data_IF_461126614177
#
_entry.id   IF_461126614177
#
_cell.length_a   1.000
_cell.length_b   1.000
_cell.length_c   1.000
_cell.angle_alpha   90.00
_cell.angle_beta   90.00
_cell.angle_gamma   90.00
#
_symmetry.space_group_name_H-M   'P 1'
#
loop_
_entity.id
_entity.type
_entity.pdbx_description
1 polymer ?
#
# COMPACT_ATOMS: atom_id res chain seq x y z
N UNK A 1 16.41 10.67 17.97
CA UNK A 1 16.15 9.72 17.18
C UNK A 1 15.59 9.16 15.83
N UNK A 2 16.23 8.33 15.31
CA UNK A 2 16.62 8.51 13.89
C UNK A 2 14.83 8.56 13.34
N UNK A 3 14.67 9.85 12.31
CA UNK A 3 13.13 9.81 11.71
C UNK A 3 13.28 8.78 10.91
N UNK A 4 12.50 7.87 10.63
CA UNK A 4 12.22 6.86 9.84
C UNK A 4 11.80 7.63 8.25
N UNK A 5 11.56 8.95 8.01
CA UNK A 5 11.20 9.28 7.14
C UNK A 5 12.34 10.44 6.78
N UNK A 6 13.23 10.83 7.02
CA UNK A 6 14.42 11.92 6.86
C UNK A 6 15.34 10.94 5.80
N UNK A 7 15.12 9.81 5.12
CA UNK A 7 15.93 9.02 4.14
C UNK A 7 15.11 9.47 2.97
N UNK A 8 13.40 8.96 3.53
CA UNK A 8 12.64 9.17 1.97
C UNK A 8 12.54 10.86 1.54
N UNK A 9 12.56 11.40 2.68
CA UNK A 9 12.48 13.27 2.16
C UNK A 9 13.78 13.75 1.49
N UNK A 10 14.72 12.65 1.62
CA UNK A 10 16.18 13.01 1.24
C UNK A 10 15.90 12.45 -0.01
N UNK A 11 16.12 11.21 -0.15
CA UNK A 11 15.30 10.96 -1.74
C UNK A 11 14.24 11.14 -2.56
N UNK A 12 13.69 12.12 -2.26
CA UNK A 12 12.69 12.85 -2.87
C UNK A 12 12.78 14.25 -3.13
N UNK A 13 14.10 14.67 -2.40
CA UNK A 13 14.60 16.18 -2.55
C UNK A 13 15.72 15.84 -3.83
N UNK A 14 16.27 14.73 -3.40
CA UNK A 14 17.47 14.54 -4.95
C UNK A 14 16.37 14.15 -6.30
N UNK A 15 15.29 13.37 -5.60
CA UNK A 15 14.20 12.97 -6.99
C UNK A 15 13.13 12.88 -6.99
N UNK A 16 12.64 14.49 -7.33
CA UNK A 16 11.42 15.37 -6.97
C UNK A 16 9.98 14.26 -7.61
N UNK A 17 9.38 14.25 -6.97
CA UNK A 17 8.32 13.52 -7.63
C UNK A 17 6.82 14.30 -7.61
N UNK A 18 5.70 13.97 -8.56
CA UNK A 18 4.75 14.99 -8.35
C UNK A 18 3.30 13.80 -8.18
N UNK A 19 2.85 14.31 -7.01
CA UNK A 19 2.13 13.41 -6.36
C UNK A 19 0.21 14.14 -6.48
N UNK A 20 -0.62 13.39 -6.85
CA UNK A 20 -1.85 13.65 -6.93
C UNK A 20 -2.84 13.62 -5.41
N UNK A 21 -3.50 14.43 -5.24
CA UNK A 21 -4.38 14.70 -4.22
C UNK A 21 -5.87 14.26 -4.66
N UNK A 22 -6.63 13.83 -4.23
CA UNK A 22 -7.97 13.65 -4.86
C UNK A 22 -9.26 14.13 -4.14
N UNK A 23 -8.37 14.95 -3.24
CA UNK A 23 -9.74 15.40 -2.59
C UNK A 23 -9.49 17.04 -1.87
N UNK A 24 -9.10 17.53 -2.87
CA UNK A 24 -8.05 19.11 -2.86
C UNK A 24 -8.73 20.07 -2.06
N UNK A 25 -10.08 20.47 -1.55
CA UNK A 25 -10.18 20.96 -0.57
C UNK A 25 -10.64 19.99 0.74
N UNK A 26 -10.37 19.34 1.43
CA UNK A 26 -10.14 18.62 2.76
C UNK A 26 -8.96 19.57 3.30
N UNK A 27 -8.92 19.83 4.69
CA UNK A 27 -8.04 20.38 5.21
C UNK A 27 -7.16 19.57 5.63
N UNK A 28 -7.17 18.62 5.95
CA UNK A 28 -5.72 17.44 6.09
C UNK A 28 -5.35 17.88 5.08
N UNK A 29 -5.51 17.39 3.90
CA UNK A 29 -4.93 17.41 2.82
C UNK A 29 -4.18 19.07 2.03
N UNK A 30 -5.08 19.61 2.40
CA UNK A 30 -4.68 21.37 2.35
C UNK A 30 -3.45 21.18 3.01
N UNK A 31 -3.30 21.25 4.48
CA UNK A 31 -2.22 20.91 5.49
C UNK A 31 -1.19 20.92 5.15
N UNK A 32 -1.17 18.81 5.28
CA UNK A 32 0.25 18.06 4.80
C UNK A 32 0.04 18.77 3.37
N UNK A 33 0.06 18.85 2.24
CA UNK A 33 0.34 19.77 1.29
C UNK A 33 1.13 21.04 1.14
N UNK A 34 0.47 21.98 1.83
CA UNK A 34 1.21 23.16 2.22
C UNK A 34 2.85 22.93 2.46
N UNK A 35 2.80 21.83 4.10
CA UNK A 35 3.96 21.41 4.10
C UNK A 35 5.22 20.77 3.08
N UNK A 36 4.23 20.02 2.17
CA UNK A 36 4.98 19.13 1.53
C UNK A 36 6.08 19.92 0.47
N UNK A 37 4.77 21.18 0.05
CA UNK A 37 5.40 22.17 -0.73
C UNK A 37 6.42 23.41 0.01
N UNK A 38 6.16 23.81 1.13
CA UNK A 38 7.63 24.78 1.76
C UNK A 38 8.30 23.85 2.14
N UNK A 39 8.80 22.63 2.17
CA UNK A 39 9.66 22.00 2.26
C UNK A 39 10.19 21.54 1.13
N UNK A 40 9.80 21.73 -0.06
CA UNK A 40 10.33 21.35 -1.35
C UNK A 40 10.85 19.84 -1.91
N UNK A 41 9.87 19.18 -1.61
CA UNK A 41 9.59 17.69 -1.18
C UNK A 41 9.08 17.17 -2.22
N UNK A 42 7.96 17.46 -3.03
CA UNK A 42 6.92 17.21 -3.93
C UNK A 42 6.49 18.24 -4.49
N UNK A 43 6.34 17.79 -5.81
CA UNK A 43 5.44 18.32 -6.59
C UNK A 43 4.12 18.12 -6.69
N UNK A 44 2.85 19.17 -5.94
CA UNK A 44 1.70 18.61 -5.57
C UNK A 44 0.47 18.93 -6.97
N UNK A 45 -0.39 18.54 -7.23
CA UNK A 45 -1.78 18.33 -7.64
C UNK A 45 -2.90 18.25 -6.92
N UNK A 46 -3.90 18.80 -6.89
CA UNK A 46 -4.68 18.89 -6.28
C UNK A 46 -6.29 18.96 -7.22
N UNK A 47 -6.99 17.68 -7.00
CA UNK A 47 -8.10 17.79 -7.81
C UNK A 47 -9.60 17.98 -7.08
N UNK A 48 -9.87 19.04 -7.61
CA UNK A 48 -11.10 19.41 -7.05
C UNK A 48 -11.69 21.35 -7.82
N UNK A 49 -12.69 21.78 -7.40
CA UNK A 49 -12.93 22.83 -8.16
C UNK A 49 -11.76 24.14 -7.18
N UNK A 50 -11.36 25.08 -8.10
CA UNK A 50 -10.38 25.96 -8.03
C UNK A 50 -10.68 26.83 -6.79
N UNK A 51 -11.67 27.47 -6.69
CA UNK A 51 -12.23 28.47 -5.75
C UNK A 51 -12.57 28.04 -4.29
N UNK A 52 -13.10 26.54 -4.50
CA UNK A 52 -13.41 25.87 -3.31
C UNK A 52 -11.97 25.49 -2.12
N UNK A 53 -10.55 24.82 -3.47
CA UNK A 53 -9.64 24.47 -2.51
C UNK A 53 -8.93 25.52 -1.94
N UNK A 54 -8.71 27.22 -2.77
CA UNK A 54 -8.09 27.94 -2.59
C UNK A 54 -9.25 28.65 -1.20
N UNK A 55 -10.05 28.79 -1.05
CA UNK A 55 -11.12 29.25 0.36
C UNK A 55 -11.19 28.59 1.45
N UNK A 56 -10.72 27.02 0.84
CA UNK A 56 -10.52 26.23 2.00
C UNK A 56 -9.36 26.76 2.67
N UNK A 57 -7.82 26.76 1.53
CA UNK A 57 -6.28 26.69 2.21
C UNK A 57 -6.73 28.19 2.64
N UNK A 58 -7.37 29.18 2.56
CA UNK A 58 -7.55 30.40 2.78
C UNK A 58 -7.96 30.23 4.68
N UNK A 59 -9.23 29.71 4.35
CA UNK A 59 -9.77 29.21 6.08
C UNK A 59 -8.57 28.82 7.40
N UNK A 60 -7.76 27.42 6.39
CA UNK A 60 -6.72 26.98 7.01
C UNK A 60 -5.65 27.99 7.25
N UNK A 61 -5.01 29.50 6.71
CA UNK A 61 -4.07 29.34 6.48
C UNK A 61 -2.75 28.81 5.97
N UNK A 62 -3.53 27.85 4.96
CA UNK A 62 -2.13 26.85 4.39
C UNK A 62 -1.82 26.99 2.84
N UNK A 63 -0.51 27.64 3.11
CA UNK A 63 0.25 28.41 1.72
C UNK A 63 0.12 27.24 0.60
N UNK A 64 -0.33 27.32 -0.37
CA UNK A 64 -0.80 25.97 -1.36
C UNK A 64 -0.41 26.90 -2.74
N UNK A 65 -0.04 28.27 -3.02
CA UNK A 65 0.16 28.73 -4.31
C UNK A 65 1.04 27.81 -5.36
N UNK A 66 2.10 27.44 -4.61
CA UNK A 66 3.04 26.36 -5.45
C UNK A 66 2.09 25.33 -6.25
N UNK A 67 1.11 24.75 -5.48
CA UNK A 67 0.24 23.64 -6.29
C UNK A 67 -0.45 23.69 -6.80
N UNK A 68 -0.57 23.01 -8.20
CA UNK A 68 -1.28 23.28 -9.13
C UNK A 68 -2.75 22.36 -9.29
N UNK A 69 -3.78 23.48 -9.04
CA UNK A 69 -5.20 22.65 -8.89
C UNK A 69 -5.72 22.52 -9.94
N UNK A 70 -6.70 21.23 -10.55
CA UNK A 70 -7.15 20.77 -11.61
C UNK A 70 -8.48 20.71 -10.82
N UNK A 71 -9.73 21.18 -11.65
CA UNK A 71 -10.88 20.73 -11.58
C UNK A 71 -10.99 20.33 -13.06
N UNK A 72 -11.96 19.12 -12.89
CA UNK A 72 -12.57 18.17 -13.82
C UNK A 72 -13.32 18.73 -14.29
N UNK A 73 -13.90 19.23 -14.19
CA UNK A 73 -15.66 20.02 -15.36
C UNK A 73 -14.45 20.97 -16.05
N UNK A 74 -13.35 21.66 -16.25
CA UNK A 74 -12.77 22.93 -16.53
C UNK A 74 -11.58 22.19 -17.00
N UNK A 75 -10.99 20.91 -16.64
CA UNK A 75 -9.65 20.70 -17.71
C UNK A 75 -10.06 20.41 -19.24
N UNK A 76 -8.81 20.89 -19.89
CA UNK A 76 -8.50 21.33 -21.27
C UNK A 76 -8.34 19.81 -21.56
N UNK A 77 -7.70 19.09 -21.19
CA UNK A 77 -7.49 17.33 -22.16
C UNK A 77 -8.77 16.55 -21.55
N UNK A 78 -9.98 16.77 -21.15
CA UNK A 78 -11.05 16.27 -20.34
C UNK A 78 -11.44 15.07 -21.38
N UNK A 79 -11.48 15.57 -23.03
CA UNK A 79 -11.83 14.87 -23.68
C UNK A 79 -11.12 13.47 -24.19
N UNK A 80 -9.78 13.88 -24.56
CA UNK A 80 -8.62 12.98 -24.22
C UNK A 80 -8.17 12.18 -23.28
N UNK A 81 -8.60 12.25 -22.05
CA UNK A 81 -8.62 11.10 -21.45
C UNK A 81 -9.91 10.42 -21.33
N UNK A 82 -10.93 10.97 -21.66
CA UNK A 82 -12.10 10.10 -22.00
C UNK A 82 -11.82 8.58 -22.84
N UNK A 83 -11.35 9.57 -23.77
CA UNK A 83 -11.12 8.50 -25.38
C UNK A 83 -10.27 7.54 -24.67
N UNK A 84 -8.84 7.63 -23.88
CA UNK A 84 -7.99 7.62 -23.04
C UNK A 84 -8.78 5.98 -22.43
N UNK A 85 -9.87 6.42 -21.84
CA UNK A 85 -10.08 5.48 -20.66
C UNK A 85 -10.96 4.49 -20.97
N UNK A 86 -11.94 5.46 -22.46
CA UNK A 86 -12.59 4.43 -22.91
C UNK A 86 -11.69 3.14 -24.15
N UNK A 87 -10.62 3.24 -24.69
CA UNK A 87 -9.54 2.65 -25.13
C UNK A 87 -9.12 1.22 -23.63
N UNK A 88 -8.73 2.10 -22.78
CA UNK A 88 -8.22 0.96 -21.51
C UNK A 88 -9.81 -0.13 -21.23
N UNK A 89 -10.65 0.30 -21.31
CA UNK A 89 -11.76 -0.25 -20.86
C UNK A 89 -12.36 -1.44 -21.53
N UNK A 90 -11.79 -1.39 -23.28
CA UNK A 90 -11.86 -2.36 -24.25
C UNK A 90 -13.69 -2.80 -24.29
N UNK A 91 -14.63 -1.67 -24.47
CA UNK A 91 -15.96 -1.89 -24.53
C UNK A 91 -16.28 -2.45 -23.15
N UNK A 92 -16.45 -2.52 -21.75
CA UNK A 92 -16.53 -2.36 -20.75
C UNK A 92 -16.99 -1.61 -20.10
N UNK A 93 -17.52 -0.46 -20.65
CA UNK A 93 -17.57 0.95 -20.30
C UNK A 93 -18.06 1.89 -21.84
N UNK A 94 -19.18 2.49 -21.84
CA UNK A 94 -19.48 3.28 -23.08
C UNK A 94 -18.59 4.53 -22.60
N UNK A 95 -18.46 5.71 -23.67
CA UNK A 95 -18.15 7.13 -23.67
C UNK A 95 -18.64 7.72 -22.61
N UNK A 96 -20.23 8.17 -22.30
CA UNK A 96 -20.55 8.74 -21.37
C UNK A 96 -20.69 8.13 -20.37
N UNK A 97 -20.19 6.73 -20.00
CA UNK A 97 -20.12 5.77 -18.72
C UNK A 97 -18.73 6.63 -17.91
N UNK A 98 -17.54 6.62 -19.02
CA UNK A 98 -16.47 7.04 -18.65
C UNK A 98 -16.10 8.44 -18.61
N UNK A 99 -17.11 9.16 -18.81
CA UNK A 99 -17.16 10.41 -18.97
C UNK A 99 -17.73 11.00 -17.13
N UNK A 100 -18.75 10.22 -17.06
CA UNK A 100 -19.21 10.51 -15.74
C UNK A 100 -18.39 9.67 -14.47
N UNK A 101 -17.60 9.01 -15.09
CA UNK A 101 -16.70 8.25 -14.21
C UNK A 101 -15.67 9.37 -13.84
N UNK A 102 -14.85 10.18 -14.40
CA UNK A 102 -14.22 11.01 -15.01
C UNK A 102 -14.17 12.44 -14.22
N UNK A 103 -15.75 12.51 -13.90
CA UNK A 103 -16.51 13.98 -13.26
C UNK A 103 -15.91 13.45 -11.71
N UNK A 104 -15.45 12.55 -10.92
CA UNK A 104 -15.06 11.56 -9.83
C UNK A 104 -13.39 11.80 -9.46
N UNK A 105 -12.87 12.92 -8.64
CA UNK A 105 -11.86 13.34 -8.39
C UNK A 105 -10.89 12.27 -8.03
N UNK A 106 -11.39 10.40 -7.31
CA UNK A 106 -10.76 9.72 -7.76
C UNK A 106 -10.72 8.78 -8.91
N UNK A 107 -11.34 8.66 -10.02
CA UNK A 107 -11.07 8.16 -11.07
C UNK A 107 -10.36 9.31 -12.42
N UNK A 108 -10.39 10.64 -11.73
CA UNK A 108 -10.34 11.44 -12.52
C UNK A 108 -8.23 11.45 -12.32
N UNK A 109 -8.33 11.98 -10.81
CA UNK A 109 -6.69 11.76 -10.28
C UNK A 109 -6.06 10.28 -10.73
N UNK A 110 -6.53 9.56 -10.86
CA UNK A 110 -6.28 7.76 -11.29
C UNK A 110 -5.37 8.03 -12.58
N UNK A 111 -6.18 8.36 -13.61
CA UNK A 111 -6.33 8.53 -15.13
C UNK A 111 -4.88 9.65 -15.33
N UNK A 112 -4.87 11.04 -14.30
CA UNK A 112 -3.66 11.82 -14.54
C UNK A 112 -2.54 11.29 -14.08
N UNK A 113 -2.61 10.31 -13.27
CA UNK A 113 -1.43 8.86 -12.93
C UNK A 113 -0.89 8.02 -14.11
N UNK A 114 -2.38 7.49 -14.70
CA UNK A 114 -1.87 6.39 -15.60
C UNK A 114 -1.69 7.23 -16.83
N UNK A 115 -1.94 8.69 -17.33
CA UNK A 115 -1.74 9.58 -18.61
C UNK A 115 -0.12 9.67 -18.56
N UNK A 116 0.42 9.45 -17.31
CA UNK A 116 1.93 10.17 -16.91
C UNK A 116 1.54 11.78 -16.34
N UNK A 117 0.85 12.19 -16.15
CA UNK A 117 0.42 13.07 -15.48
C UNK A 117 1.36 13.37 -14.36
N UNK A 118 1.37 12.54 -13.23
CA UNK A 118 1.88 12.60 -12.24
C UNK A 118 2.47 11.84 -11.95
N UNK A 119 3.28 10.96 -10.95
CA UNK A 119 3.77 10.19 -10.66
C UNK A 119 3.08 9.30 -9.81
N UNK A 120 2.27 9.27 -9.00
CA UNK A 120 1.76 9.03 -8.30
C UNK A 120 0.57 9.43 -7.27
N UNK A 121 -0.48 8.85 -6.75
CA UNK A 121 -1.75 9.13 -5.95
C UNK A 121 -1.90 8.75 -4.79
N UNK A 122 -2.39 10.04 -3.67
CA UNK A 122 -3.13 9.55 -2.51
C UNK A 122 -4.32 10.12 -2.34
N UNK A 123 -5.34 9.32 -1.98
CA UNK A 123 -6.69 9.85 -1.94
C UNK A 123 -7.40 8.58 -0.62
N UNK A 124 -8.86 9.01 -0.44
CA UNK A 124 -9.34 8.00 0.45
C UNK A 124 -9.54 8.67 2.11
N UNK A 125 -8.99 10.11 2.10
CA UNK A 125 -9.64 10.86 3.10
C UNK A 125 -10.89 10.76 3.51
N UNK A 126 -12.01 11.10 2.30
CA UNK A 126 -13.17 11.54 2.49
C UNK A 126 -14.16 9.89 2.05
N UNK A 127 -13.44 8.59 1.01
CA UNK A 127 -14.66 8.21 0.78
C UNK A 127 -13.82 6.59 1.12
N UNK A 128 -14.38 5.44 0.46
CA UNK A 128 -14.03 4.03 1.12
C UNK A 128 -12.74 3.45 0.23
N UNK A 129 -12.07 2.66 0.87
CA UNK A 129 -10.81 2.13 0.25
C UNK A 129 -10.97 1.27 -1.20
N UNK A 130 -12.52 0.90 -1.50
CA UNK A 130 -12.65 -0.04 -2.25
C UNK A 130 -12.95 1.56 -3.63
N UNK A 131 -13.02 2.65 -3.17
CA UNK A 131 -13.19 4.03 -4.12
C UNK A 131 -11.59 4.19 -4.80
N UNK A 132 -10.76 3.98 -3.96
CA UNK A 132 -9.31 3.73 -3.74
C UNK A 132 -9.08 2.79 -5.06
N UNK A 133 -9.25 1.51 -4.56
CA UNK A 133 -8.97 0.49 -5.53
C UNK A 133 -9.81 0.28 -6.80
N UNK A 134 -10.49 0.79 -6.74
CA UNK A 134 -11.07 0.21 -8.21
C UNK A 134 -11.34 0.64 -9.52
N UNK A 135 -10.46 2.38 -9.51
CA UNK A 135 -10.18 2.92 -10.45
C UNK A 135 -8.41 2.55 -10.58
N UNK A 136 -7.75 2.27 -9.47
CA UNK A 136 -6.37 2.04 -9.63
C UNK A 136 -6.62 0.62 -10.40
N UNK A 137 -7.27 -0.84 -10.13
CA UNK A 137 -7.41 -2.08 -10.46
C UNK A 137 -7.78 -1.80 -12.25
N UNK A 138 -8.80 -0.61 -12.38
CA UNK A 138 -9.28 -0.61 -13.76
C UNK A 138 -8.62 0.31 -14.83
N UNK A 139 -7.70 0.93 -14.06
CA UNK A 139 -6.95 1.93 -15.02
C UNK A 139 -5.34 1.79 -15.06
N UNK A 140 -4.82 2.07 -13.80
CA UNK A 140 -3.58 1.42 -13.79
C UNK A 140 -3.10 0.11 -13.95
N UNK A 141 -3.70 -0.56 -13.23
CA UNK A 141 -3.75 -2.34 -12.94
C UNK A 141 -2.23 -2.56 -12.24
N UNK A 142 -2.36 -4.17 -12.36
CA UNK A 142 -1.18 -4.68 -11.45
C UNK A 142 -0.05 -4.74 -12.53
N UNK A 143 1.45 -4.92 -11.83
CA UNK A 143 2.69 -4.92 -12.63
C UNK A 143 2.08 -5.98 -13.21
N UNK A 144 3.35 -6.09 -14.37
CA UNK A 144 3.86 -7.39 -14.98
C UNK A 144 4.02 -8.20 -14.47
N UNK A 145 3.42 -9.73 -14.21
CA UNK A 145 3.88 -10.65 -13.47
C UNK A 145 3.24 -10.53 -11.74
N UNK A 146 2.49 -9.64 -11.43
CA UNK A 146 2.24 -9.46 -10.31
C UNK A 146 0.56 -9.85 -10.94
N UNK A 147 -0.16 -10.98 -9.96
CA UNK A 147 -1.36 -11.43 -9.84
C UNK A 147 -2.68 -10.63 -9.23
N UNK A 148 -2.28 -9.86 -8.30
CA UNK A 148 -2.97 -9.38 -7.28
C UNK A 148 -2.22 -8.01 -6.29
N UNK A 149 -3.75 -7.25 -6.00
CA UNK A 149 -2.90 -6.14 -5.38
C UNK A 149 -3.01 -6.34 -3.73
N UNK A 150 -1.78 -6.23 -3.01
CA UNK A 150 -2.43 -6.38 -1.78
C UNK A 150 -1.62 -5.28 -1.14
N UNK A 151 -1.86 -5.52 0.36
CA UNK A 151 -1.22 -4.08 1.61
C UNK A 151 -0.43 -4.48 2.57
N UNK A 152 0.56 -3.64 3.05
CA UNK A 152 1.31 -3.68 4.03
C UNK A 152 1.11 -2.75 4.65
N UNK A 153 1.48 -2.68 6.50
CA UNK A 153 1.98 -1.94 7.08
C UNK A 153 2.93 -1.61 7.83
N UNK A 154 3.21 -0.55 7.94
CA UNK A 154 4.61 -0.43 8.41
C UNK A 154 4.15 -0.15 9.85
N UNK A 155 4.97 -0.55 11.13
CA UNK A 155 4.81 -1.04 12.27
C UNK A 155 5.91 -0.25 12.87
N UNK A 156 6.10 1.18 13.74
CA UNK A 156 7.51 1.56 14.31
C UNK A 156 6.97 1.79 15.74
N UNK A 157 8.36 1.57 16.31
CA UNK A 157 7.88 1.65 18.39
C UNK A 157 9.16 2.25 18.62
N UNK A 158 9.26 3.38 19.75
CA UNK A 158 10.36 3.54 20.46
C UNK A 158 10.32 2.63 21.82
N UNK A 159 11.29 1.65 21.86
CA UNK A 159 11.14 0.90 23.00
C UNK A 159 12.24 0.89 24.43
N UNK A 160 13.18 2.05 24.18
CA UNK A 160 13.51 2.79 24.95
C UNK A 160 15.17 2.19 25.02
N UNK A 161 15.81 1.44 26.03
CA UNK A 161 17.30 1.47 25.70
C UNK A 161 17.14 -0.23 24.83
N UNK A 162 15.87 -0.80 24.55
CA UNK A 162 16.59 -1.64 23.15
C UNK A 162 15.99 -1.17 21.60
N UNK A 163 15.86 0.05 21.79
CA UNK A 163 16.00 0.98 20.53
C UNK A 163 14.79 0.94 20.05
N UNK A 164 14.62 1.19 18.35
CA UNK A 164 13.56 1.15 17.69
C UNK A 164 13.31 -0.23 17.27
N UNK A 165 11.72 -0.72 17.03
CA UNK A 165 11.35 -1.45 16.47
C UNK A 165 10.40 -1.57 15.64
N UNK A 166 11.03 -1.91 14.35
CA UNK A 166 10.51 -1.48 13.20
C UNK A 166 9.86 -2.65 12.48
N UNK A 167 8.83 -3.06 12.02
CA UNK A 167 8.05 -4.13 11.83
C UNK A 167 7.07 -4.42 10.22
N UNK A 168 7.08 -4.92 9.42
CA UNK A 168 6.13 -4.65 8.37
C UNK A 168 5.00 -5.84 8.48
N UNK A 169 3.81 -5.67 8.41
CA UNK A 169 2.83 -6.86 8.57
C UNK A 169 2.38 -6.83 7.08
N UNK A 170 1.60 -7.80 6.17
CA UNK A 170 1.00 -7.75 4.66
C UNK A 170 0.63 -9.20 4.81
N UNK A 171 -0.87 -9.09 4.48
CA UNK A 171 -1.96 -8.14 3.62
C UNK A 171 -2.74 -7.84 4.79
N UNK A 172 -3.25 -6.97 4.79
CA UNK A 172 -3.90 -6.82 6.33
C UNK A 172 -4.77 -5.53 5.92
N UNK A 173 -5.44 -5.31 4.80
CA UNK A 173 -6.56 -4.79 4.07
C UNK A 173 -7.07 -4.22 3.40
N UNK A 174 -6.79 -5.85 2.23
CA UNK A 174 -7.25 -6.04 0.48
C UNK A 174 -7.82 -7.25 0.49
N UNK A 175 -6.88 -8.17 0.80
CA UNK A 175 -7.46 -9.57 0.16
C UNK A 175 -8.20 -10.07 1.75
N UNK A 176 -9.27 -10.73 0.93
CA UNK A 176 -9.91 -11.21 2.24
C UNK A 176 -9.71 -12.86 2.81
N UNK A 177 -9.41 -13.56 1.94
CA UNK A 177 -8.70 -14.89 1.70
C UNK A 177 -8.08 -14.67 0.43
N UNK A 178 -7.30 -15.90 0.24
CA UNK A 178 -6.49 -16.75 -0.84
C UNK A 178 -6.91 -17.62 -1.65
N UNK A 179 -7.64 -17.87 -2.83
CA UNK A 179 -8.10 -18.76 -3.37
C UNK A 179 -7.26 -18.94 -5.06
N UNK A 180 -7.53 -20.30 -5.07
CA UNK A 180 -6.79 -20.74 -6.92
C UNK A 180 -7.96 -19.72 -7.66
N UNK A 181 -6.99 -19.24 -8.62
CA UNK A 181 -7.65 -18.33 -9.95
C UNK A 181 -7.61 -19.91 -10.99
N UNK A 182 -9.22 -20.14 -11.25
CA UNK A 182 -9.41 -21.41 -12.12
C UNK A 182 -9.91 -20.93 -13.40
N UNK A 183 -9.10 -21.87 -14.71
CA UNK A 183 -9.29 -21.32 -16.01
C UNK A 183 -10.53 -22.45 -16.42
N UNK A 184 -11.70 -20.97 -16.75
CA UNK A 184 -12.99 -21.44 -16.58
C UNK A 184 -13.45 -22.20 -17.64
N UNK A 185 -12.15 -22.22 -18.91
CA UNK A 185 -12.54 -23.52 -19.95
C UNK A 185 -11.66 -24.63 -19.85
N UNK A 186 -10.81 -24.71 -19.02
CA UNK A 186 -10.10 -26.07 -18.72
C UNK A 186 -10.57 -26.28 -17.35
N UNK A 187 -10.89 -25.54 -16.64
CA UNK A 187 -11.00 -26.05 -15.02
C UNK A 187 -9.93 -26.60 -14.11
N UNK A 188 -8.60 -25.66 -15.00
CA UNK A 188 -7.41 -25.91 -14.49
C UNK A 188 -7.01 -24.87 -13.40
N UNK A 189 -6.03 -25.08 -12.55
CA UNK A 189 -5.17 -23.89 -11.51
C UNK A 189 -4.20 -23.33 -12.72
N UNK A 190 -4.63 -21.68 -12.75
CA UNK A 190 -3.95 -20.94 -13.94
C UNK A 190 -3.25 -20.33 -12.90
N UNK A 191 -3.57 -19.94 -11.46
CA UNK A 191 -2.56 -19.28 -10.01
C UNK A 191 -2.68 -19.76 -9.02
N UNK A 192 -2.40 -20.54 -8.35
CA UNK A 192 -2.59 -20.98 -7.05
C UNK A 192 -2.50 -20.01 -5.65
N UNK A 193 -3.50 -20.53 -4.82
CA UNK A 193 -3.67 -19.17 -3.57
C UNK A 193 -2.22 -19.13 -3.01
N UNK A 194 -1.16 -20.02 -2.92
CA UNK A 194 0.15 -20.08 -2.63
C UNK A 194 0.73 -19.21 -3.02
N UNK A 195 0.70 -18.97 -4.61
CA UNK A 195 1.64 -18.15 -5.27
C UNK A 195 1.03 -16.64 -5.32
N UNK A 196 0.16 -16.40 -5.16
CA UNK A 196 -0.76 -15.55 -5.05
C UNK A 196 -0.24 -14.89 -3.20
N UNK A 197 -0.28 -15.71 -2.06
CA UNK A 197 0.27 -15.26 -0.73
C UNK A 197 2.09 -14.84 -1.07
N UNK A 198 2.58 -15.85 -1.54
CA UNK A 198 3.84 -15.52 -2.00
C UNK A 198 4.41 -14.12 -2.71
N UNK A 199 3.57 -14.14 -3.30
CA UNK A 199 3.80 -12.37 -3.94
C UNK A 199 3.41 -11.46 -2.92
N UNK A 200 2.64 -11.46 -2.08
CA UNK A 200 2.67 -10.60 -0.96
C UNK A 200 3.73 -10.57 0.15
N UNK A 201 4.24 -11.82 0.20
CA UNK A 201 5.55 -11.77 1.04
C UNK A 201 6.59 -11.40 0.17
N UNK A 202 7.20 -11.50 -1.09
CA UNK A 202 8.12 -10.79 -1.48
C UNK A 202 7.84 -9.11 -1.96
N UNK A 203 6.13 -8.85 -2.18
CA UNK A 203 6.07 -7.00 -2.25
C UNK A 203 6.45 -6.53 -0.82
N UNK A 204 5.83 -6.97 0.21
CA UNK A 204 5.83 -6.74 1.77
C UNK A 204 7.27 -6.68 2.32
N UNK A 205 8.60 -7.44 1.38
CA UNK A 205 9.94 -7.41 1.97
C UNK A 205 10.83 -6.10 1.16
N UNK A 206 9.99 -6.32 0.09
CA UNK A 206 10.39 -4.75 -1.07
C UNK A 206 10.15 -3.79 0.25
N UNK A 207 8.76 -3.69 0.46
CA UNK A 207 8.10 -2.49 0.88
C UNK A 207 9.04 -2.48 2.25
N UNK A 208 9.13 -3.16 2.75
CA UNK A 208 9.96 -2.96 4.26
C UNK A 208 11.51 -2.64 3.56
N UNK A 209 12.38 -3.29 3.08
CA UNK A 209 13.60 -2.18 2.80
C UNK A 209 13.39 -0.73 2.50
N UNK A 210 12.40 0.10 1.87
CA UNK A 210 12.04 1.57 1.91
C UNK A 210 12.25 2.14 3.34
N UNK A 211 12.26 1.23 4.04
CA UNK A 211 12.01 2.16 5.51
C UNK A 211 13.53 1.40 6.35
N UNK A 212 14.24 0.65 5.59
CA UNK A 212 15.92 0.20 6.32
C UNK A 212 15.23 -0.91 6.93
N UNK A 213 14.73 -1.83 6.65
CA UNK A 213 14.03 -2.99 7.60
C UNK A 213 14.43 -3.90 5.95
N UNK A 214 16.30 -4.73 7.07
CA UNK A 214 16.25 -6.36 6.54
C UNK A 214 14.90 -7.18 6.73
N UNK A 215 14.41 -7.48 5.49
CA UNK A 215 13.28 -8.02 5.54
C UNK A 215 13.28 -9.71 6.00
N UNK A 216 13.47 -10.01 7.32
CA UNK A 216 12.76 -11.94 7.98
C UNK A 216 11.60 -11.74 7.64
N UNK A 217 11.47 -12.85 6.73
CA UNK A 217 10.04 -12.63 6.40
C UNK A 217 9.26 -13.82 6.63
N UNK A 218 8.23 -14.18 8.21
CA UNK A 218 7.71 -14.93 8.65
C UNK A 218 6.02 -15.21 7.93
N UNK A 219 5.78 -16.17 7.04
CA UNK A 219 4.63 -16.26 6.75
C UNK A 219 3.35 -17.21 7.82
N UNK A 220 2.53 -16.78 8.63
CA UNK A 220 2.31 -17.02 9.91
C UNK A 220 0.89 -18.03 9.61
N UNK A 221 0.76 -18.39 10.33
CA UNK A 221 -0.26 -20.15 10.69
C UNK A 221 -0.66 -20.15 12.04
N UNK A 222 -1.59 -21.00 12.85
CA UNK A 222 -1.22 -21.49 13.70
C UNK A 222 -0.88 -22.57 14.20
N UNK A 223 0.00 -22.95 13.22
CA UNK A 223 0.48 -24.59 13.05
C UNK A 223 2.20 -23.73 13.01
N UNK A 224 3.54 -24.55 13.71
CA UNK A 224 4.82 -24.34 13.08
C UNK A 224 5.01 -25.87 12.74
N UNK A 225 5.59 -26.03 11.26
CA UNK A 225 6.64 -26.79 10.97
C UNK A 225 5.63 -28.42 10.98
N UNK A 226 4.45 -28.22 10.40
CA UNK A 226 3.84 -29.27 10.33
C UNK A 226 2.88 -29.16 11.74
N UNK A 227 3.57 -28.94 13.21
CA UNK A 227 2.67 -29.18 14.52
C UNK A 227 1.09 -29.00 14.44
N UNK A 228 0.33 -28.43 13.66
CA UNK A 228 -1.00 -28.71 13.07
C UNK A 228 -1.49 -28.97 12.08
N UNK A 229 -2.90 -29.13 11.42
CA UNK A 229 -3.35 -29.79 10.39
C UNK A 229 -4.89 -28.30 9.95
N UNK A 230 -5.22 -28.18 8.97
CA UNK A 230 -6.46 -27.66 8.61
C UNK A 230 -6.47 -26.19 8.45
N UNK A 231 -7.64 -25.85 8.10
CA UNK A 231 -7.53 -24.22 7.83
C UNK A 231 -6.54 -23.76 6.56
N UNK A 232 -5.94 -22.47 7.34
CA UNK A 232 -4.95 -21.66 6.58
C UNK A 232 -3.36 -23.06 6.31
N UNK A 233 -3.33 -23.77 7.02
CA UNK A 233 -1.54 -24.50 7.24
C UNK A 233 -1.02 -24.68 5.97
N UNK A 234 -2.02 -25.33 4.94
CA UNK A 234 -1.27 -25.55 3.89
C UNK A 234 -0.74 -24.73 2.94
N UNK A 235 -1.72 -23.49 2.93
CA UNK A 235 -1.32 -22.18 2.21
C UNK A 235 -0.23 -21.52 2.40
N UNK A 236 0.03 -21.74 4.11
CA UNK A 236 1.00 -20.85 4.29
C UNK A 236 2.18 -21.61 4.42
N UNK A 237 2.42 -22.81 3.94
CA UNK A 237 3.03 -23.74 4.13
C UNK A 237 3.69 -23.47 2.60
N UNK A 238 2.88 -24.14 1.56
CA UNK A 238 3.04 -23.46 0.11
C UNK A 238 3.50 -22.15 -0.33
N UNK A 239 3.31 -20.98 0.35
CA UNK A 239 3.62 -19.87 0.42
C UNK A 239 5.04 -19.42 0.31
N UNK A 240 5.40 -20.18 1.48
CA UNK A 240 6.56 -20.35 1.73
C UNK A 240 7.30 -20.60 0.53
N UNK A 241 7.53 -22.07 0.15
CA UNK A 241 8.17 -22.74 -0.98
C UNK A 241 7.77 -21.74 -2.39
N UNK A 242 6.76 -21.51 -2.40
CA UNK A 242 6.56 -20.98 -3.87
C UNK A 242 7.71 -19.42 -3.60
N UNK A 243 7.58 -18.50 -2.66
CA UNK A 243 8.74 -17.50 -2.22
C UNK A 243 9.84 -17.93 -2.13
N UNK A 244 10.24 -18.82 -2.06
CA UNK A 244 11.63 -19.15 -2.18
C UNK A 244 11.91 -19.67 -3.67
N UNK A 245 11.02 -20.03 -4.77
CA UNK A 245 11.20 -20.49 -5.99
C UNK A 245 11.25 -18.95 -6.60
N UNK A 246 10.57 -18.14 -6.31
CA UNK A 246 10.37 -17.02 -6.90
C UNK A 246 11.27 -16.14 -6.90
N UNK A 247 11.96 -16.09 -5.68
CA UNK A 247 13.34 -14.78 -4.69
C UNK A 247 13.83 -15.83 -4.03
N UNK A 248 14.94 -17.05 -4.62
CA UNK A 248 15.50 -17.44 -3.87
C UNK A 248 16.61 -16.93 -3.17
N UNK A 249 16.87 -15.37 -2.97
CA UNK A 249 17.48 -14.80 -1.40
C UNK A 249 16.81 -13.72 -0.52
N UNK A 250 15.68 -14.17 -1.01
CA UNK A 250 14.57 -13.56 0.47
C UNK A 250 14.82 -14.93 1.55
N UNK A 251 15.33 -14.20 2.37
CA UNK A 251 15.08 -14.82 3.81
C UNK A 251 13.63 -15.07 4.61
N UNK A 252 12.68 -15.99 3.43
CA UNK A 252 11.46 -16.47 4.05
C UNK A 252 11.34 -17.84 4.76
N UNK A 253 10.46 -18.37 5.81
CA UNK A 253 10.08 -19.33 6.50
C UNK A 253 8.99 -19.31 6.79
N UNK A 254 8.40 -20.11 7.31
CA UNK A 254 7.16 -20.51 7.92
C UNK A 254 6.57 -21.88 7.25
N UNK A 255 5.53 -22.39 7.99
CA UNK A 255 4.16 -22.04 8.44
C UNK A 255 4.91 -21.59 9.59
N UNK A 256 4.91 -20.83 10.11
CA UNK A 256 5.06 -20.26 11.64
C UNK A 256 3.80 -19.79 12.80
N UNK A 257 4.07 -19.88 13.72
CA UNK A 257 3.05 -19.40 14.94
C UNK A 257 3.68 -17.74 15.36
N UNK A 258 3.24 -17.28 15.77
CA UNK A 258 3.23 -15.81 15.86
C UNK A 258 4.98 -15.87 16.78
N UNK A 259 4.76 -16.65 18.03
CA UNK A 259 5.33 -16.79 18.77
C UNK A 259 7.07 -17.66 17.89
N UNK A 260 6.56 -19.07 17.46
CA UNK A 260 7.95 -19.05 16.72
C UNK A 260 8.58 -18.13 15.89
N UNK A 261 8.07 -17.31 15.43
CA UNK A 261 8.48 -16.23 14.56
C UNK A 261 9.16 -14.93 15.63
N UNK A 262 9.25 -14.48 16.76
CA UNK A 262 9.61 -13.68 17.07
C UNK A 262 10.57 -13.79 18.56
N UNK A 263 10.41 -14.75 19.31
CA UNK A 263 10.82 -15.58 20.57
C UNK A 263 12.24 -16.60 20.35
N UNK A 264 13.03 -15.94 20.15
CA UNK A 264 14.69 -17.04 20.40
C UNK A 264 14.68 -18.70 20.73
N UNK A 265 14.06 -18.20 22.24
CA UNK A 265 13.96 -19.63 23.07
C UNK A 265 12.83 -20.09 21.87
N UNK A 266 11.57 -19.79 21.89
CA UNK A 266 10.52 -20.66 21.24
C UNK A 266 11.28 -21.15 19.97
N UNK A 267 11.43 -19.94 19.32
CA UNK A 267 12.27 -20.89 17.43
C UNK A 267 14.02 -22.16 17.83
N UNK A 268 14.72 -22.14 19.14
CA UNK A 268 15.40 -22.54 19.04
C UNK A 268 14.91 -24.12 19.55
N UNK A 269 13.18 -24.01 19.79
CA UNK A 269 12.57 -25.75 19.93
C UNK A 269 11.94 -26.24 18.88
N UNK A 270 11.36 -25.07 18.10
CA UNK A 270 10.22 -25.27 17.58
C UNK A 270 11.29 -25.33 15.88
N UNK A 271 11.84 -24.59 15.52
CA UNK A 271 12.58 -23.96 14.12
C UNK A 271 13.81 -24.42 13.97
N UNK A 272 14.26 -25.64 14.45
CA UNK A 272 15.92 -25.58 14.37
C UNK A 272 16.52 -25.24 13.33
N UNK A 273 17.93 -24.23 12.88
CA UNK A 273 18.23 -24.14 11.89
C UNK A 273 17.50 -22.97 11.07
N UNK A 274 16.20 -22.55 11.37
CA UNK A 274 15.47 -21.51 10.76
C UNK A 274 16.50 -20.24 10.60
N UNK A 275 16.64 -19.46 9.61
CA UNK A 275 17.13 -18.19 9.39
C UNK A 275 15.93 -16.93 10.12
N UNK A 276 15.13 -17.53 10.06
CA UNK A 276 13.83 -15.99 9.77
C UNK A 276 13.53 -16.46 11.46
N UNK A 277 13.12 -17.72 12.09
CA UNK A 277 12.61 -18.04 13.16
C UNK A 277 13.07 -17.29 14.52
N UNK A 278 12.24 -16.75 15.34
CA UNK A 278 12.75 -16.12 16.81
C UNK A 278 13.53 -14.61 16.39
N UNK A 279 13.80 -14.43 14.87
CA UNK A 279 14.16 -12.96 14.46
C UNK A 279 13.41 -12.08 13.43
N UNK A 280 12.24 -12.60 13.26
CA UNK A 280 11.43 -11.99 11.91
C UNK A 280 10.57 -10.77 12.65
N UNK A 281 11.06 -9.84 11.00
CA UNK A 281 10.64 -8.75 11.75
C UNK A 281 9.41 -8.08 10.48
N UNK A 282 8.71 -9.13 9.43
CA UNK A 282 8.36 -9.23 8.80
C UNK A 282 7.33 -10.09 8.34
N UNK A 283 6.07 -9.75 8.95
CA UNK A 283 4.71 -11.19 8.96
C UNK A 283 4.01 -10.76 8.20
N UNK A 284 3.72 -12.27 7.17
CA UNK A 284 2.56 -12.31 6.18
C UNK A 284 1.48 -13.54 6.85
N UNK A 285 -0.19 -12.58 6.78
CA UNK A 285 -1.29 -13.30 7.39
C UNK A 285 -1.90 -14.00 6.15
N UNK A 286 -2.24 -15.05 6.43
CA UNK A 286 -2.93 -16.11 5.76
C UNK A 286 -4.72 -15.67 4.97
N UNK A 287 -5.02 -14.57 5.91
CA UNK A 287 -6.29 -13.91 5.53
C UNK A 287 -6.33 -12.64 5.88
N UNK A 288 -7.31 -12.25 6.09
CA UNK A 288 -7.78 -10.91 6.62
C UNK A 288 -7.85 -10.38 7.92
N UNK A 289 -8.77 -11.02 8.27
CA UNK A 289 -8.78 -11.17 9.50
C UNK A 289 -7.82 -11.28 10.55
N UNK A 290 -7.07 -12.44 10.31
CA UNK A 290 -5.53 -12.42 11.29
C UNK A 290 -4.83 -11.12 10.94
N UNK A 291 -4.48 -10.74 9.55
CA UNK A 291 -3.95 -9.05 9.63
C UNK A 291 -4.51 -8.11 10.18
N UNK A 292 -5.93 -7.79 9.77
CA UNK A 292 -6.56 -7.02 10.25
C UNK A 292 -6.53 -6.55 11.66
N UNK A 293 -6.89 -7.43 12.76
CA UNK A 293 -7.14 -7.65 14.12
C UNK A 293 -5.26 -7.66 14.49
N UNK A 294 -4.26 -8.15 14.08
CA UNK A 294 -3.24 -8.59 14.35
C UNK A 294 -2.24 -7.27 14.28
N UNK A 295 -2.41 -6.20 13.64
CA UNK A 295 -1.79 -4.84 13.23
C UNK A 295 -2.54 -3.91 14.35
N UNK A 296 -4.35 -4.19 14.54
CA UNK A 296 -4.86 -3.15 15.36
C UNK A 296 -4.22 -3.19 16.98
N UNK A 297 -4.38 -4.59 17.14
CA UNK A 297 -3.75 -5.14 18.81
C UNK A 297 -2.17 -4.47 18.82
N UNK A 298 -1.77 -4.72 17.79
CA UNK A 298 0.01 -4.01 17.77
C UNK A 298 0.17 -2.79 17.98
N UNK A 299 -0.49 -1.81 17.08
CA UNK A 299 -0.69 -0.81 17.29
C UNK A 299 -1.65 0.30 18.55
N UNK A 300 -2.94 -0.55 19.01
CA UNK A 300 -3.77 -0.13 20.26
C UNK A 300 -2.96 -0.28 21.46
N UNK A 301 -2.64 -2.08 21.43
CA UNK A 301 -2.48 -2.33 22.78
C UNK A 301 -1.10 -2.17 22.86
N UNK A 302 -0.29 -2.87 21.98
CA UNK A 302 1.46 -2.73 21.50
C UNK A 302 2.32 -1.35 21.94
N UNK A 303 1.61 -0.24 21.31
CA UNK A 303 1.56 1.09 21.37
C UNK A 303 3.16 1.25 20.06
N UNK A 304 2.63 1.05 19.03
CA UNK A 304 3.62 1.54 17.82
C UNK A 304 2.79 1.91 17.07
N UNK A 305 3.56 2.79 16.39
CA UNK A 305 2.52 3.88 15.01
C UNK A 305 2.38 2.88 13.95
N UNK A 306 1.83 3.09 13.50
CA UNK A 306 1.00 2.19 12.14
C UNK A 306 0.42 3.29 10.87
N UNK A 307 1.57 3.01 9.91
CA UNK A 307 1.66 3.57 8.63
C UNK A 307 1.43 2.68 7.37
N UNK A 308 0.07 2.96 7.06
CA UNK A 308 -0.67 2.04 6.03
C UNK A 308 -2.09 2.10 5.73
N UNK A 309 -2.88 1.69 4.82
CA UNK A 309 -2.28 0.57 3.96
C UNK A 309 -1.68 1.17 2.88
N UNK A 310 -0.26 0.81 2.96
CA UNK A 310 0.67 0.59 1.47
C UNK A 310 -0.05 -0.50 0.79
N UNK A 311 -0.67 0.45 -0.45
CA UNK A 311 -1.35 -0.70 -1.39
C UNK A 311 0.07 -1.48 -2.14
N UNK A 312 -0.07 -2.45 -2.88
CA UNK A 312 1.22 -3.18 -3.41
C UNK A 312 0.55 -4.06 -4.76
N UNK A 313 1.81 -3.81 -5.65
CA UNK A 313 1.94 -4.55 -6.87
C UNK A 313 0.70 -4.15 -8.30
N UNK A 314 0.59 -2.94 -7.79
CA UNK A 314 0.36 -2.11 -8.92
C UNK A 314 1.03 -1.18 -9.88
N UNK A 315 1.02 -1.05 -10.91
CA UNK A 315 2.07 -0.57 -11.76
C UNK A 315 2.26 0.81 -11.54
N UNK A 316 1.20 1.92 -11.20
CA UNK A 316 2.19 2.77 -10.53
C UNK A 316 1.78 3.13 -8.88
N UNK A 317 2.37 3.60 -8.22
CA UNK A 317 1.84 3.90 -7.01
C UNK A 317 0.40 4.69 -6.14
N UNK A 318 -0.44 4.01 -5.76
CA UNK A 318 -1.98 4.57 -5.60
C UNK A 318 -1.96 3.92 -4.17
N UNK A 319 -2.10 5.42 -2.86
CA UNK A 319 -2.60 4.83 -1.27
C UNK A 319 -3.57 5.33 -1.21
N UNK A 320 -4.23 5.00 -0.15
CA UNK A 320 -5.40 4.89 0.36
C UNK A 320 -5.35 5.40 2.28
N UNK A 321 -5.83 6.39 1.83
CA UNK A 321 -6.18 6.98 3.26
C UNK A 321 -7.27 6.75 4.59
N UNK A 322 -7.27 6.88 5.53
CA UNK A 322 -8.09 6.35 6.45
C UNK A 322 -9.32 7.50 6.63
N UNK A 323 -10.17 7.33 6.52
CA UNK A 323 -10.92 8.28 6.85
C UNK A 323 -10.97 9.34 8.15
N UNK A 324 -10.11 8.54 9.00
CA UNK A 324 -10.27 8.85 10.14
C UNK A 324 -8.37 9.85 10.06
N UNK A 325 -8.14 9.77 9.23
CA UNK A 325 -6.49 10.31 8.99
C UNK A 325 -6.54 11.82 9.60
N UNK A 326 -5.16 12.16 9.95
CA UNK A 326 -4.86 13.50 10.51
C UNK A 326 -3.46 13.96 8.99
N UNK A 327 -3.73 15.12 9.29
CA UNK A 327 -2.17 15.95 8.44
C UNK A 327 -1.12 15.65 8.88
N UNK A 328 -0.44 15.08 10.13
CA UNK A 328 0.17 14.42 9.58
C UNK A 328 0.44 13.11 9.52
N UNK A 329 -0.47 11.98 9.19
CA UNK A 329 -0.33 10.98 8.55
C UNK A 329 -0.85 10.89 6.72
N UNK A 330 -1.16 12.06 6.17
CA UNK A 330 -1.51 12.40 4.83
C UNK A 330 0.04 13.24 4.94
N UNK A 331 0.71 14.09 5.13
CA UNK A 331 2.03 13.93 4.84
C UNK A 331 3.04 12.85 4.83
N UNK A 332 3.19 12.06 5.72
CA UNK A 332 3.79 10.41 5.77
C UNK A 332 3.31 9.88 5.10
N UNK A 333 2.10 9.67 4.52
CA UNK A 333 1.25 8.35 3.26
C UNK A 333 1.87 9.39 2.03
N UNK A 334 1.95 10.81 1.97
CA UNK A 334 2.43 11.01 0.77
C UNK A 334 3.77 11.13 0.43
N UNK A 335 4.98 10.54 1.40
CA UNK A 335 6.20 10.72 1.39
C UNK A 335 6.38 9.46 1.33
N UNK A 336 5.58 8.31 1.78
CA UNK A 336 5.99 6.68 0.88
C UNK A 336 5.34 6.48 0.27
N UNK A 337 3.95 6.93 -0.18
CA UNK A 337 3.81 6.96 -2.27
C UNK A 337 4.46 7.20 -3.12
N UNK A 338 4.97 8.46 -2.76
CA UNK A 338 6.05 9.04 -4.04
C UNK A 338 7.41 8.44 -4.09
N UNK A 339 8.26 8.10 -3.06
CA UNK A 339 8.86 6.71 -2.70
C UNK A 339 8.51 5.48 -3.55
N UNK A 340 7.65 4.87 -3.51
CA UNK A 340 7.25 3.77 -4.20
C UNK A 340 7.42 4.15 -6.37
N UNK A 341 7.30 5.34 -6.21
CA UNK A 341 7.54 5.43 -8.12
C UNK A 341 8.78 5.84 -8.24
#
# INVERSE_FOLDING_TARGET
MADMFAPLVAQLKANPKTIVFTEGNDPRILEAAAKLLAEGVLKVVMVGNEAECKAAAAAGNFEISAAEIIDPENYAGFDEMVNTMVELRKGKQTAEECTALLKKSNYFGTMLVKMGKADCLLGGATYSTADTIRPALQLVKTKKGAHLVSSCFILDRDCGEEGLKRIAMGDCAVNIDYTDTIDKATGEVKIAASAKLAEVAIETAKTAKLFGIDPKVAVLSFSTKGSGKGGTVALSHDAVIKAQEMDPELAVDGELQFDAAVAPEVAQVKCKGSKVAGQANTFIFPCIEAGNIGYKIAQRLGGYAAYGPILQGLNAPINDLSRGCNADEVYKMSLITACQS
#
